data_IF_460839061228
#
_entry.id   IF_460839061228
#
_cell.length_a   1.000
_cell.length_b   1.000
_cell.length_c   1.000
_cell.angle_alpha   90.00
_cell.angle_beta   90.00
_cell.angle_gamma   90.00
#
_symmetry.space_group_name_H-M   'P 1'
#
loop_
_entity.id
_entity.type
_entity.pdbx_description
1 polymer ?
#
# COMPACT_ATOMS: atom_id res chain seq x y z
N UNK A 1 -25.34 0.15 -3.59
CA UNK A 1 -24.17 1.02 -4.14
C UNK A 1 -23.24 0.02 -4.98
N UNK A 2 -21.70 0.56 -5.59
CA UNK A 2 -21.76 -0.74 -7.08
C UNK A 2 -20.06 -0.75 -6.39
N UNK A 3 -19.24 -1.94 -6.58
CA UNK A 3 -18.11 -1.79 -5.97
C UNK A 3 -17.12 -0.84 -6.83
N UNK A 4 -16.25 -0.54 -5.96
CA UNK A 4 -15.05 0.28 -6.40
C UNK A 4 -13.71 0.10 -6.90
N UNK A 5 -13.79 -1.65 -6.59
CA UNK A 5 -12.98 -2.68 -7.08
C UNK A 5 -12.42 -2.87 -8.62
N UNK A 6 -12.96 -2.20 -9.48
CA UNK A 6 -12.86 -2.28 -11.10
C UNK A 6 -12.54 -0.90 -11.42
N UNK A 7 -12.16 -0.11 -11.09
CA UNK A 7 -11.50 1.25 -11.27
C UNK A 7 -9.76 0.66 -11.11
N UNK A 8 -9.03 1.70 -12.30
CA UNK A 8 -7.93 1.16 -12.89
C UNK A 8 -7.17 2.16 -13.20
N UNK A 9 -6.09 2.52 -12.15
CA UNK A 9 -5.30 3.69 -12.30
C UNK A 9 -4.48 3.16 -13.86
N UNK A 10 -3.91 4.88 -14.30
CA UNK A 10 -2.78 5.09 -15.00
C UNK A 10 -1.53 4.51 -14.79
N UNK A 11 -1.02 3.74 -15.35
CA UNK A 11 -0.04 3.01 -14.85
C UNK A 11 1.45 4.40 -15.02
N UNK A 12 1.32 5.11 -16.28
CA UNK A 12 1.96 5.68 -16.27
C UNK A 12 2.44 6.77 -15.66
N UNK A 13 1.32 7.94 -15.07
CA UNK A 13 0.79 8.83 -14.40
C UNK A 13 1.77 8.51 -13.14
N UNK A 14 1.05 7.03 -12.48
CA UNK A 14 1.60 6.72 -11.42
C UNK A 14 3.34 6.69 -11.26
N UNK A 15 3.72 6.14 -12.41
CA UNK A 15 5.79 5.72 -12.13
C UNK A 15 6.41 7.31 -12.53
N UNK A 16 5.26 8.02 -12.90
CA UNK A 16 5.88 9.69 -12.96
C UNK A 16 5.60 10.54 -11.69
N UNK A 17 5.47 10.09 -10.82
CA UNK A 17 5.11 10.74 -9.63
C UNK A 17 6.30 9.89 -8.51
N UNK A 18 5.93 10.11 -7.22
CA UNK A 18 6.90 9.95 -5.93
C UNK A 18 5.00 9.14 -5.16
N UNK A 19 5.23 7.48 -5.62
CA UNK A 19 4.08 6.90 -5.52
C UNK A 19 4.78 5.65 -4.54
N UNK A 20 4.61 5.04 -3.79
CA UNK A 20 4.45 3.83 -3.33
C UNK A 20 3.20 2.62 -3.03
N UNK A 21 2.72 1.74 -2.45
CA UNK A 21 1.69 0.92 -2.25
C UNK A 21 2.19 0.08 -1.36
N UNK A 22 1.81 0.92 0.22
CA UNK A 22 1.54 0.39 1.26
C UNK A 22 0.52 -0.60 1.32
N UNK A 23 0.81 -1.50 2.46
CA UNK A 23 -0.11 -2.59 3.28
C UNK A 23 -0.01 -3.05 4.21
N UNK A 24 -1.04 -3.30 5.17
CA UNK A 24 -0.87 -3.67 6.02
C UNK A 24 -0.58 -5.62 6.47
N UNK A 25 0.37 -5.94 7.27
CA UNK A 25 0.66 -7.36 7.77
C UNK A 25 -0.30 -8.26 8.07
N UNK A 26 -0.95 -7.48 8.76
CA UNK A 26 -2.49 -8.39 8.65
C UNK A 26 -2.82 -8.46 7.55
N UNK A 27 -2.83 -7.77 6.71
CA UNK A 27 -4.01 -7.69 5.72
C UNK A 27 -3.70 -9.20 4.42
N UNK A 28 -2.84 -10.04 5.14
CA UNK A 28 -2.86 -11.23 3.57
C UNK A 28 -4.25 -12.13 3.74
N UNK A 29 -4.54 -12.18 2.17
CA UNK A 29 -5.45 -13.20 1.08
C UNK A 29 -6.73 -12.08 1.32
N UNK A 30 -6.53 -10.58 2.22
CA UNK A 30 -7.91 -9.84 1.77
C UNK A 30 -8.09 -9.39 0.17
N UNK A 31 -9.64 -8.93 0.29
CA UNK A 31 -8.95 -7.91 -1.35
C UNK A 31 -8.58 -6.74 -1.42
N UNK A 32 -7.78 -5.90 0.03
CA UNK A 32 -6.95 -4.68 -0.36
C UNK A 32 -5.42 -5.45 -0.40
N UNK A 33 -4.77 -6.64 0.11
CA UNK A 33 -3.81 -7.11 -0.27
C UNK A 33 -3.67 -7.94 -2.03
N UNK A 34 -4.60 -8.44 -2.11
CA UNK A 34 -4.65 -8.90 -3.61
C UNK A 34 -4.58 -7.92 -4.34
N UNK A 35 -5.41 -6.40 -4.15
CA UNK A 35 -5.32 -5.35 -5.47
C UNK A 35 -4.19 -4.69 -4.79
N UNK A 36 -3.70 -4.60 -3.76
CA UNK A 36 -2.18 -3.88 -3.71
C UNK A 36 -0.94 -4.58 -4.44
N UNK A 37 -1.11 -5.87 -4.22
CA UNK A 37 -0.47 -6.54 -4.60
C UNK A 37 0.04 -6.80 -6.70
N UNK A 38 -1.22 -6.51 -6.80
CA UNK A 38 -1.75 -6.38 -8.39
C UNK A 38 -1.59 -5.46 -9.02
N UNK A 39 -1.64 -4.23 -8.41
CA UNK A 39 -1.01 -2.79 -8.67
C UNK A 39 0.48 -2.14 -8.34
N UNK A 40 0.93 -3.21 -7.42
CA UNK A 40 2.47 -3.21 -7.70
C UNK A 40 3.56 -3.82 -8.43
N UNK A 41 2.61 -5.13 -8.70
CA UNK A 41 3.45 -5.73 -10.02
C UNK A 41 3.14 -5.05 -11.27
N UNK A 42 2.00 -3.92 -11.66
CA UNK A 42 1.79 -3.65 -12.53
C UNK A 42 3.03 -2.20 -12.85
N UNK A 43 3.31 -1.81 -11.63
CA UNK A 43 4.13 -0.72 -11.22
C UNK A 43 5.96 -0.67 -11.31
N UNK A 44 5.95 -2.60 -11.19
CA UNK A 44 7.35 -2.77 -11.19
C UNK A 44 8.10 -2.56 -9.80
N UNK A 45 6.87 -2.68 -8.58
CA UNK A 45 7.46 -2.37 -7.23
C UNK A 45 7.30 -3.53 -6.01
N UNK A 46 7.58 -3.97 -5.06
CA UNK A 46 7.45 -4.67 -3.59
C UNK A 46 6.44 -3.72 -3.08
N UNK A 47 5.33 -4.10 -2.27
CA UNK A 47 4.48 -3.65 -1.34
C UNK A 47 4.80 -3.20 -0.31
N UNK A 48 5.32 -1.88 0.43
CA UNK A 48 6.06 -1.53 1.31
C UNK A 48 4.62 -1.74 2.24
N UNK A 49 5.29 -3.16 3.55
CA UNK A 49 4.54 -3.59 4.50
C UNK A 49 4.59 -2.46 5.70
N UNK A 50 3.32 -2.42 6.46
CA UNK A 50 3.18 -1.87 7.06
C UNK A 50 2.70 -2.78 8.57
N UNK A 51 3.16 -2.49 9.76
CA UNK A 51 2.19 -3.28 11.25
C UNK A 51 1.03 -2.48 11.47
N UNK A 52 0.29 -3.90 11.53
CA UNK A 52 -1.33 -4.20 11.92
C UNK A 52 -1.97 -4.47 10.71
N UNK A 53 -3.33 -4.23 10.49
CA UNK A 53 -4.36 -4.35 9.97
C UNK A 53 -4.87 -2.95 8.81
N UNK A 54 -6.00 -2.65 8.46
CA UNK A 54 -6.59 -1.85 7.88
C UNK A 54 -6.47 -0.15 9.05
N UNK A 55 -6.12 -0.26 9.92
CA UNK A 55 -6.14 0.36 11.09
C UNK A 55 -4.74 0.55 11.86
N UNK A 56 -3.32 0.17 11.39
CA UNK A 56 -2.16 -0.12 11.80
C UNK A 56 -1.72 1.21 12.50
N UNK A 57 -2.04 2.65 12.21
CA UNK A 57 -1.63 3.10 13.00
C UNK A 57 -2.40 3.28 14.35
N UNK A 58 -3.41 2.84 13.61
CA UNK A 58 -4.44 3.08 15.90
C UNK A 58 -3.86 1.66 16.61
N UNK A 59 -3.30 0.71 16.13
CA UNK A 59 -3.21 -0.76 16.49
C UNK A 59 -1.97 -0.75 17.21
N UNK A 60 -0.67 -0.24 16.18
CA UNK A 60 0.61 0.07 16.30
C UNK A 60 1.44 1.66 16.20
N UNK A 61 0.93 2.33 17.29
CA UNK A 61 1.49 3.81 16.22
C UNK A 61 2.82 3.75 16.09
N UNK A 62 3.38 3.96 17.60
CA UNK A 62 5.55 3.90 16.89
C UNK A 62 5.65 3.12 15.97
N UNK A 63 5.24 1.95 15.89
CA UNK A 63 5.56 1.21 14.90
C UNK A 63 5.65 2.11 13.57
N UNK A 64 4.44 2.43 13.38
CA UNK A 64 4.00 2.81 12.33
C UNK A 64 4.62 3.95 11.21
N UNK A 65 4.67 4.72 12.97
CA UNK A 65 5.45 6.33 12.63
C UNK A 65 6.57 5.83 12.37
N UNK A 66 7.82 4.70 12.70
CA UNK A 66 8.85 4.71 11.95
C UNK A 66 9.13 3.88 10.88
N UNK A 67 8.13 2.52 10.54
CA UNK A 67 7.90 2.46 9.48
C UNK A 67 7.78 3.79 8.68
N UNK A 68 6.83 4.46 8.62
CA UNK A 68 6.28 5.85 7.37
C UNK A 68 7.61 6.61 7.30
N UNK A 69 8.06 6.70 8.26
CA UNK A 69 9.65 7.43 7.83
C UNK A 69 10.60 7.24 7.11
N UNK A 70 10.65 5.96 7.32
CA UNK A 70 11.71 4.83 6.55
C UNK A 70 11.23 5.01 5.31
N UNK A 71 9.97 4.64 4.82
CA UNK A 71 9.42 4.65 3.37
C UNK A 71 9.30 5.87 2.93
N UNK A 72 9.23 7.40 3.28
CA UNK A 72 8.96 8.04 2.64
C UNK A 72 10.69 9.06 2.66
N UNK A 73 11.65 8.34 3.58
CA UNK A 73 12.97 8.62 2.96
C UNK A 73 13.52 8.14 1.78
N UNK A 74 12.85 7.10 1.18
CA UNK A 74 13.30 6.06 0.09
C UNK A 74 12.47 6.69 -0.95
N UNK A 75 11.27 7.36 -1.23
CA UNK A 75 10.50 7.77 -1.96
C UNK A 75 11.16 9.15 -2.36
#
# INVERSE_FOLDING_TARGET
MRETVRWVPDPGALRGGRVTVGIGEDSDGRLCDLTSRALADRLGVTPERFPGGHVGFMEHPAAFDARLREVLARL
#
